data_IF_040021573404
#
_entry.id   IF_040021573404
#
_cell.length_a   1.000
_cell.length_b   1.000
_cell.length_c   1.000
_cell.angle_alpha   90.00
_cell.angle_beta   90.00
_cell.angle_gamma   90.00
#
_symmetry.space_group_name_H-M   'P 1'
#
loop_
_entity.id
_entity.type
_entity.pdbx_description
1 polymer ?
#
# COMPACT_ATOMS: atom_id res chain seq x y z
N UNK A 1 6.86 6.88 -16.20
CA UNK A 1 6.44 7.30 -15.38
C UNK A 1 5.11 6.44 -15.54
N UNK A 2 4.44 7.36 -16.54
CA UNK A 2 2.78 6.75 -16.43
C UNK A 2 2.42 5.39 -15.73
N UNK A 3 3.61 4.46 -16.80
CA UNK A 3 3.17 3.04 -17.08
C UNK A 3 3.57 2.18 -15.81
N UNK A 4 4.59 2.97 -14.85
CA UNK A 4 4.89 2.47 -13.57
C UNK A 4 4.07 3.11 -12.24
N UNK A 5 3.43 3.87 -12.55
CA UNK A 5 1.83 4.19 -12.02
C UNK A 5 0.75 3.53 -11.91
N UNK A 6 0.51 2.94 -13.44
CA UNK A 6 -0.20 2.25 -14.05
C UNK A 6 -0.24 0.58 -13.16
N UNK A 7 1.09 0.29 -12.91
CA UNK A 7 1.19 -0.95 -12.61
C UNK A 7 1.09 -0.77 -11.14
N UNK A 8 1.81 0.28 -10.47
CA UNK A 8 1.52 0.28 -9.30
C UNK A 8 0.18 0.15 -9.15
N UNK A 9 -0.31 0.91 -9.15
CA UNK A 9 -2.17 1.02 -8.89
C UNK A 9 -2.43 -0.43 -8.88
N UNK A 10 -2.46 -0.98 -10.07
CA UNK A 10 -2.84 -1.86 -10.50
C UNK A 10 -2.08 -3.35 -9.35
N UNK A 11 -1.05 -3.12 -9.15
CA UNK A 11 -0.77 -4.24 -8.18
C UNK A 11 -1.24 -4.25 -6.55
N UNK A 12 -1.10 -2.85 -6.48
CA UNK A 12 -1.60 -2.50 -4.86
C UNK A 12 -3.14 -2.55 -4.60
N UNK A 13 -4.12 -2.29 -6.13
CA UNK A 13 -5.75 -2.71 -5.76
C UNK A 13 -5.77 -4.11 -5.31
N UNK A 14 -5.01 -4.89 -6.43
CA UNK A 14 -5.30 -6.56 -6.39
C UNK A 14 -4.54 -7.12 -5.19
N UNK A 15 -3.36 -6.42 -4.48
CA UNK A 15 -3.43 -6.48 -3.16
C UNK A 15 -4.46 -6.26 -1.63
N UNK A 16 -5.31 -5.36 -2.11
CA UNK A 16 -6.30 -4.93 -1.36
C UNK A 16 -7.41 -5.86 -1.46
N UNK A 17 -7.64 -6.48 -2.90
CA UNK A 17 -8.66 -7.07 -2.67
C UNK A 17 -8.38 -8.54 -2.05
N UNK A 18 -7.19 -8.91 -2.29
CA UNK A 18 -6.78 -10.45 -1.84
C UNK A 18 -7.04 -10.20 -0.39
N UNK A 19 -6.49 -9.02 0.10
CA UNK A 19 -6.19 -8.86 1.81
C UNK A 19 -7.71 -8.96 1.97
N UNK A 20 -8.87 -8.35 1.38
CA UNK A 20 -10.43 -8.36 1.72
C UNK A 20 -10.95 -9.84 1.60
N UNK A 21 -10.56 -10.55 0.70
CA UNK A 21 -11.00 -11.93 0.59
C UNK A 21 -10.64 -13.02 1.57
N UNK A 22 -9.29 -12.14 2.15
CA UNK A 22 -8.76 -12.87 3.55
C UNK A 22 -9.62 -12.67 4.87
N UNK A 23 -9.91 -11.00 4.90
CA UNK A 23 -10.76 -10.55 5.96
C UNK A 23 -12.02 -11.31 5.97
N UNK A 24 -12.80 -11.32 4.63
CA UNK A 24 -13.87 -11.76 5.03
C UNK A 24 -14.81 -13.11 4.60
N UNK A 25 -13.71 -13.82 4.86
CA UNK A 25 -13.88 -15.36 4.65
C UNK A 25 -14.89 -15.86 5.44
N UNK A 26 -15.05 -15.54 7.18
CA UNK A 26 -16.02 -15.94 7.90
C UNK A 26 -17.21 -15.37 7.06
N UNK A 27 -17.83 -14.45 6.87
CA UNK A 27 -18.88 -14.51 6.05
C UNK A 27 -19.38 -14.59 4.73
N UNK A 28 -17.89 -14.64 4.14
CA UNK A 28 -18.31 -15.61 2.32
C UNK A 28 -18.55 -16.86 2.80
N UNK A 29 -17.98 -17.74 3.66
CA UNK A 29 -18.58 -19.39 3.94
C UNK A 29 -19.66 -19.63 4.73
N UNK A 30 -20.36 -18.18 5.16
CA UNK A 30 -21.56 -18.59 5.79
C UNK A 30 -23.01 -18.29 4.73
N UNK A 31 -22.35 -17.57 4.02
CA UNK A 31 -23.59 -17.26 2.43
C UNK A 31 -23.09 -18.15 1.07
N UNK A 32 -21.48 -19.06 1.37
CA UNK A 32 -21.58 -20.02 0.36
C UNK A 32 -21.03 -19.33 -0.68
N UNK A 33 -20.21 -18.51 -0.39
CA UNK A 33 -19.56 -17.57 -1.87
C UNK A 33 -18.34 -18.63 -1.33
N UNK A 34 -18.33 -18.43 -3.19
CA UNK A 34 -16.53 -19.40 -3.96
C UNK A 34 -15.37 -18.60 -4.00
N UNK A 35 -15.01 -18.34 -2.93
CA UNK A 35 -14.16 -17.19 -2.89
C UNK A 35 -12.78 -18.16 -2.57
N UNK A 36 -11.64 -17.73 -3.27
CA UNK A 36 -10.13 -18.59 -3.12
C UNK A 36 -9.66 -19.03 -1.75
N UNK A 37 -10.31 -18.16 -0.89
CA UNK A 37 -10.15 -18.72 0.30
C UNK A 37 -11.25 -19.71 0.84
N UNK A 38 -12.58 -19.40 0.42
CA UNK A 38 -13.15 -20.37 0.62
C UNK A 38 -13.14 -21.57 0.55
N UNK A 39 -12.67 -21.93 -0.82
CA UNK A 39 -12.31 -23.25 -1.38
C UNK A 39 -11.56 -23.41 -0.72
N UNK A 40 -10.19 -23.19 -1.24
CA UNK A 40 -9.12 -23.85 -0.16
C UNK A 40 -8.16 -23.69 1.22
N UNK A 41 -9.36 -22.33 1.40
CA UNK A 41 -8.89 -22.55 3.08
C UNK A 41 -7.86 -20.74 2.78
N UNK A 42 -8.01 -20.58 4.18
CA UNK A 42 -7.24 -19.15 4.28
C UNK A 42 -5.49 -19.01 4.53
N UNK A 43 -5.09 -20.15 4.96
CA UNK A 43 -3.46 -20.70 4.80
C UNK A 43 -3.15 -20.73 3.14
N UNK A 44 -4.25 -20.87 2.20
CA UNK A 44 -3.50 -21.18 0.74
C UNK A 44 -4.16 -19.94 0.19
N UNK A 45 -4.87 -19.34 0.23
CA UNK A 45 -5.38 -17.64 -0.19
C UNK A 45 -4.23 -16.58 0.36
N UNK A 46 -3.41 -16.83 1.70
CA UNK A 46 -2.62 -16.21 2.06
C UNK A 46 -1.28 -15.77 1.32
N UNK A 47 -0.87 -16.74 0.71
CA UNK A 47 0.40 -17.25 -0.18
C UNK A 47 0.23 -16.44 -1.03
N UNK A 48 -0.56 -16.22 -2.20
CA UNK A 48 -1.09 -15.03 -2.97
C UNK A 48 -0.65 -13.81 -2.61
N UNK A 49 -1.45 -13.41 -1.80
CA UNK A 49 -1.54 -12.03 -1.06
C UNK A 49 -0.03 -11.63 -0.81
N UNK A 50 1.09 -13.26 0.04
CA UNK A 50 2.32 -12.28 0.49
C UNK A 50 3.21 -12.16 -0.41
N UNK A 51 2.83 -12.78 -1.64
CA UNK A 51 3.80 -12.82 -2.68
C UNK A 51 3.45 -11.51 -3.30
N UNK A 52 1.88 -10.93 -3.44
CA UNK A 52 1.50 -9.49 -4.08
C UNK A 52 2.18 -8.20 -3.06
N UNK A 53 2.03 -8.91 -1.57
CA UNK A 53 3.04 -7.24 -0.62
C UNK A 53 4.59 -7.81 -0.96
N UNK A 54 5.29 -8.99 -1.42
CA UNK A 54 6.59 -8.73 -1.51
C UNK A 54 6.80 -7.47 -2.93
N UNK A 55 5.96 -7.79 -4.12
CA UNK A 55 6.06 -6.82 -5.02
C UNK A 55 6.07 -5.55 -5.01
N UNK A 56 5.23 -5.57 -3.90
CA UNK A 56 4.57 -3.75 -3.33
C UNK A 56 6.00 -3.38 -3.12
N UNK A 57 6.58 -4.03 -2.18
CA UNK A 57 7.66 -3.50 -1.68
C UNK A 57 8.68 -3.64 -2.61
N UNK A 58 8.98 -4.26 -3.39
CA UNK A 58 9.75 -4.34 -4.57
C UNK A 58 10.26 -2.77 -5.60
N UNK A 59 8.84 -3.39 -5.57
CA UNK A 59 7.89 -1.52 -6.68
C UNK A 59 8.43 -0.47 -5.96
N UNK A 60 8.27 -0.11 -5.13
CA UNK A 60 8.66 0.79 -4.40
C UNK A 60 9.85 1.08 -3.66
N UNK A 61 10.76 -0.07 -3.43
CA UNK A 61 12.43 -0.09 -3.76
C UNK A 61 12.46 0.82 -4.74
N UNK A 62 12.55 -0.07 -5.88
CA UNK A 62 12.71 0.21 -7.19
C UNK A 62 12.31 1.58 -8.14
N UNK A 63 10.98 2.23 -7.27
CA UNK A 63 10.58 3.58 -7.53
C UNK A 63 12.30 4.56 -6.40
N UNK A 64 12.02 4.04 -5.39
CA UNK A 64 12.80 5.39 -4.85
C UNK A 64 14.58 4.97 -5.32
N UNK A 65 14.76 3.99 -5.32
CA UNK A 65 15.96 3.77 -6.15
C UNK A 65 16.09 4.76 -7.79
N UNK A 66 15.01 5.14 -8.21
CA UNK A 66 15.05 5.72 -9.49
C UNK A 66 15.18 7.19 -9.16
N UNK A 67 14.10 7.58 -8.09
CA UNK A 67 14.16 9.21 -7.70
C UNK A 67 16.15 9.14 -7.25
N UNK A 68 16.48 8.47 -6.73
CA UNK A 68 17.75 8.73 -6.31
C UNK A 68 18.98 9.14 -7.28
N UNK A 69 18.51 8.64 -9.03
CA UNK A 69 19.04 8.38 -10.14
C UNK A 69 18.22 9.61 -10.84
N UNK A 70 17.66 10.40 -10.51
CA UNK A 70 16.98 11.06 -11.23
C UNK A 70 17.27 12.68 -10.44
N UNK A 71 17.99 13.15 -9.53
CA UNK A 71 18.25 13.79 -8.58
C UNK A 71 17.39 14.04 -8.00
N UNK A 72 16.40 13.68 -7.45
CA UNK A 72 15.04 14.13 -6.32
C UNK A 72 14.94 14.69 -5.25
N UNK A 73 14.83 15.28 -4.86
CA UNK A 73 15.25 15.90 -3.59
C UNK A 73 14.99 15.15 -2.21
N UNK A 74 15.95 15.12 -1.44
CA UNK A 74 16.14 14.05 -0.33
C UNK A 74 15.23 13.95 0.27
N UNK A 75 14.12 15.01 0.94
CA UNK A 75 12.80 14.58 1.59
C UNK A 75 11.86 13.90 0.60
N UNK A 76 11.73 13.76 -0.44
CA UNK A 76 10.87 12.86 -1.39
C UNK A 76 11.43 11.49 -1.05
N UNK A 77 12.40 10.84 -1.23
CA UNK A 77 13.15 9.97 -0.72
C UNK A 77 13.04 9.53 0.53
N UNK A 78 12.88 10.54 1.26
CA UNK A 78 13.20 10.05 3.13
C UNK A 78 11.42 9.81 3.33
N UNK A 79 10.87 10.87 2.57
CA UNK A 79 8.82 10.35 3.13
C UNK A 79 8.72 8.74 2.00
N UNK A 80 9.15 8.75 1.17
CA UNK A 80 8.77 7.32 0.15
C UNK A 80 9.07 6.26 0.99
N UNK A 81 10.37 6.47 1.53
CA UNK A 81 10.83 5.48 2.44
C UNK A 81 10.12 5.02 3.87
N UNK A 82 9.37 6.09 4.24
CA UNK A 82 8.56 6.26 5.53
C UNK A 82 7.49 5.64 5.62
N UNK A 83 7.02 6.61 3.91
CA UNK A 83 5.30 6.58 4.06
C UNK A 83 5.10 5.50 2.86
N UNK A 84 5.79 4.97 2.55
CA UNK A 84 5.47 3.63 1.06
C UNK A 84 6.20 2.53 2.09
N UNK A 85 7.45 2.47 2.19
CA UNK A 85 8.11 1.52 2.43
C UNK A 85 7.73 0.55 3.70
N UNK A 86 8.15 1.48 4.51
CA UNK A 86 7.93 0.79 6.02
C UNK A 86 6.15 0.28 6.40
N UNK A 87 5.02 1.28 5.80
CA UNK A 87 3.92 0.39 5.43
C UNK A 87 3.40 -0.67 4.94
N UNK A 88 4.34 -0.78 3.53
CA UNK A 88 4.09 -2.16 3.00
C UNK A 88 4.85 -3.32 3.83
N UNK A 89 6.17 -3.28 3.84
CA UNK A 89 6.72 -4.05 4.74
C UNK A 89 5.70 -4.96 6.22
N UNK A 90 5.03 -3.76 6.76
CA UNK A 90 4.88 -3.94 7.97
C UNK A 90 3.09 -4.84 7.30
N UNK A 91 2.40 -4.15 6.22
CA UNK A 91 1.38 -4.96 5.71
C UNK A 91 1.77 -6.29 5.10
N UNK A 92 2.74 -6.33 4.40
CA UNK A 92 3.02 -7.81 4.05
C UNK A 92 3.61 -8.61 5.44
N UNK A 93 4.40 -7.90 6.50
CA UNK A 93 4.08 -9.18 7.29
C UNK A 93 2.95 -9.31 8.48
N UNK A 94 2.33 -8.38 8.70
CA UNK A 94 0.93 -8.52 8.75
C UNK A 94 0.27 -9.63 8.00
N UNK A 95 -0.03 -10.01 7.43
CA UNK A 95 -0.50 -10.91 5.98
C UNK A 95 0.28 -12.40 6.31
N UNK A 96 1.69 -12.39 6.22
CA UNK A 96 2.31 -13.69 6.78
C UNK A 96 1.76 -14.09 8.35
N UNK A 97 1.58 -13.21 9.27
CA UNK A 97 1.86 -13.71 10.14
C UNK A 97 -0.30 -13.87 10.62
N UNK A 98 -0.67 -13.08 10.01
CA UNK A 98 -2.28 -13.04 10.10
C UNK A 98 -2.96 -14.64 10.33
N UNK A 99 -4.29 -14.97 11.46
CA UNK A 99 -4.19 -15.95 11.50
C UNK A 99 -5.97 -15.68 12.18
N UNK A 100 -6.33 -14.47 12.25
CA UNK A 100 -7.43 -14.21 13.02
C UNK A 100 -8.24 -13.00 11.83
N UNK A 101 -9.43 -12.66 11.79
CA UNK A 101 -10.17 -11.77 10.71
C UNK A 101 -9.40 -10.58 11.34
N UNK A 102 -9.28 -10.18 12.56
CA UNK A 102 -8.56 -8.54 13.16
C UNK A 102 -6.93 -8.20 12.37
N UNK A 103 -6.45 -9.31 12.47
CA UNK A 103 -5.37 -9.05 11.68
C UNK A 103 -5.31 -9.29 10.41
N UNK A 104 -6.25 -9.27 9.49
CA UNK A 104 -6.48 -9.29 8.19
C UNK A 104 -6.98 -7.73 7.82
N UNK A 105 -7.82 -7.85 9.21
CA UNK A 105 -8.52 -5.94 9.30
C UNK A 105 -7.34 -4.75 9.16
N UNK A 106 -6.21 -5.50 9.99
CA UNK A 106 -5.38 -4.53 10.08
C UNK A 106 -4.38 -4.34 8.93
N UNK A 107 -4.01 -5.04 8.47
CA UNK A 107 -3.45 -5.23 7.03
C UNK A 107 -4.21 -4.64 6.12
N UNK A 108 -5.53 -4.79 6.32
CA UNK A 108 -6.26 -4.38 4.75
C UNK A 108 -5.97 -2.39 5.15
N UNK A 109 -6.14 -2.05 6.53
CA UNK A 109 -5.75 -0.99 6.89
C UNK A 109 -4.78 0.20 6.19
N UNK A 110 -3.34 -0.96 6.48
CA UNK A 110 -1.90 -0.09 6.23
C UNK A 110 -1.99 -0.65 4.37
N UNK A 111 -2.61 -1.39 3.89
CA UNK A 111 -3.25 -1.38 2.27
C UNK A 111 -4.01 -0.14 2.15
N UNK A 112 -4.79 0.05 2.47
CA UNK A 112 -5.41 1.78 2.30
C UNK A 112 -4.73 2.89 2.19
N UNK A 113 -3.69 3.00 3.72
CA UNK A 113 -2.26 4.09 3.89
C UNK A 113 -1.64 3.66 2.80
N UNK A 114 -1.20 3.09 1.95
CA UNK A 114 -0.42 2.68 1.18
C UNK A 114 -0.83 3.27 -0.12
N UNK A 115 -2.26 3.00 -0.40
CA UNK A 115 -2.66 3.50 -1.94
C UNK A 115 -3.01 5.01 -1.70
N UNK A 116 -3.54 5.59 -0.47
CA UNK A 116 -3.73 6.68 -0.08
C UNK A 116 -2.27 7.99 -0.24
N UNK A 117 -1.14 7.65 0.72
CA UNK A 117 0.09 7.92 0.80
C UNK A 117 1.01 7.57 -1.05
N UNK A 118 0.86 6.70 -1.57
CA UNK A 118 1.43 6.05 -2.63
C UNK A 118 1.21 7.05 -3.90
N UNK A 119 -0.65 7.62 -3.79
CA UNK A 119 -1.70 8.60 -4.72
C UNK A 119 -0.68 9.77 -4.68
N UNK A 120 -0.36 10.13 -3.23
CA UNK A 120 0.16 11.94 -3.24
C UNK A 120 1.82 12.23 -3.38
N UNK A 121 2.63 10.79 -2.97
CA UNK A 121 3.63 10.88 -3.33
C UNK A 121 4.17 10.64 -4.78
N UNK A 122 2.80 9.66 -5.78
CA UNK A 122 3.61 9.26 -6.60
C UNK A 122 3.13 10.47 -7.61
N UNK A 123 1.99 11.33 -7.51
CA UNK A 123 1.40 12.62 -8.07
C UNK A 123 2.83 13.80 -7.40
N UNK A 124 3.82 13.94 -8.20
CA UNK A 124 4.94 15.13 -8.32
C UNK A 124 4.47 16.16 -8.59
N UNK A 125 3.00 16.30 -8.22
CA UNK A 125 3.11 17.91 -8.25
C UNK A 125 2.65 18.63 -6.70
N UNK A 126 3.56 17.70 -5.98
CA UNK A 126 4.09 18.47 -4.16
C UNK A 126 5.05 19.23 -4.75
N UNK A 127 4.62 20.92 -4.11
CA UNK A 127 5.75 21.84 -4.20
C UNK A 127 7.10 20.95 -3.73
N UNK A 128 8.39 21.56 -4.67
CA UNK A 128 9.32 20.98 -4.41
C UNK A 128 10.14 21.58 -2.70
N UNK A 129 8.98 22.52 -1.99
CA UNK A 129 9.59 22.95 -0.66
C UNK A 129 8.33 22.35 -0.19
N UNK A 130 8.52 21.45 1.12
CA UNK A 130 7.15 21.04 2.23
C UNK A 130 6.91 22.31 3.20
N UNK A 131 7.56 23.59 3.14
CA UNK A 131 7.79 24.64 3.86
C UNK A 131 6.35 25.45 3.33
N UNK A 132 6.01 25.49 1.63
CA UNK A 132 5.47 26.07 0.91
C UNK A 132 4.12 25.42 1.44
N UNK A 133 3.66 24.06 1.27
CA UNK A 133 2.67 23.36 1.75
C UNK A 133 2.13 23.88 3.77
N UNK A 134 3.46 24.24 4.57
CA UNK A 134 2.78 24.62 6.10
C UNK A 134 2.78 25.99 5.81
N UNK A 135 3.16 27.11 4.81
CA UNK A 135 2.79 28.43 4.74
C UNK A 135 1.26 28.98 3.98
N UNK A 136 0.89 27.56 3.01
CA UNK A 136 -0.10 27.75 2.22
C UNK A 136 -1.47 27.30 3.40
N UNK A 137 -1.30 26.39 3.90
CA UNK A 137 -1.95 26.20 5.22
C UNK A 137 -2.33 26.76 6.29
N UNK A 138 -1.24 27.36 6.29
CA UNK A 138 -1.18 28.56 7.65
C UNK A 138 -1.99 29.73 6.77
N UNK A 139 -1.69 30.06 5.86
CA UNK A 139 -2.19 31.21 4.99
C UNK A 139 -3.81 31.01 5.05
N UNK A 140 -4.51 30.04 4.96
CA UNK A 140 -5.71 29.13 4.76
C UNK A 140 -5.96 29.35 6.38
N UNK A 141 -5.94 28.70 7.38
CA UNK A 141 -6.27 28.63 8.46
C UNK A 141 -6.27 30.65 9.42
N UNK A 142 -5.18 31.23 8.62
CA UNK A 142 -5.28 32.71 9.49
C UNK A 142 -6.08 33.84 8.64
N UNK A 143 -6.82 33.22 7.46
CA UNK A 143 -7.70 34.09 6.66
C UNK A 143 -9.04 33.58 7.17
#
# INVERSE_FOLDING_TARGET
>A
LVWLYGVFAFVTNLLREQVKDLEDFQGDSACGCATLAVLKGPRFAKKPAGFTGITVCTLIVFLLFFWQQTDAPDWQITAGAFLLLLPAIFATLAIFRAKVKSDFTRASVLVKIIMFTGVFLLLRSWPEDPMEVVESVRAFIAG
#
